data_IF_908239489607
#
_entry.id   IF_908239489607
#
_cell.length_a   1.000
_cell.length_b   1.000
_cell.length_c   1.000
_cell.angle_alpha   90.00
_cell.angle_beta   90.00
_cell.angle_gamma   90.00
#
_symmetry.space_group_name_H-M   'P 1'
#
loop_
_entity.id
_entity.type
_entity.pdbx_description
1 polymer ?
#
# COMPACT_ATOMS: atom_id res chain seq x y z
N UNK A 1 -29.58 -1.91 1.14
CA UNK A 1 -29.37 -0.76 0.97
C UNK A 1 -30.11 0.38 1.93
N UNK A 2 -31.91 0.37 1.52
CA UNK A 2 -32.88 1.49 1.92
C UNK A 2 -32.68 1.41 3.35
N UNK A 3 -32.02 0.21 4.22
CA UNK A 3 -31.42 -0.08 5.81
C UNK A 3 -30.39 1.09 6.20
N UNK A 4 -29.44 0.93 5.15
CA UNK A 4 -28.30 2.12 5.37
C UNK A 4 -28.78 3.59 5.54
N UNK A 5 -29.25 4.17 4.67
CA UNK A 5 -30.21 5.06 4.09
C UNK A 5 -30.74 6.03 5.26
N UNK A 6 -31.63 5.05 6.13
CA UNK A 6 -32.42 5.18 7.67
C UNK A 6 -31.43 5.20 8.38
N UNK A 7 -30.19 4.53 8.64
CA UNK A 7 -29.43 4.66 9.70
C UNK A 7 -28.11 6.21 9.42
N UNK A 8 -28.24 6.52 8.40
CA UNK A 8 -27.52 8.07 7.99
C UNK A 8 -28.27 8.91 8.59
N UNK A 9 -29.61 9.11 8.36
CA UNK A 9 -30.64 9.87 8.91
C UNK A 9 -30.94 9.70 10.94
N UNK A 10 -30.58 8.33 11.03
CA UNK A 10 -30.33 8.23 12.55
C UNK A 10 -29.31 8.83 13.41
N UNK A 11 -27.99 8.89 12.16
CA UNK A 11 -27.00 8.83 12.74
C UNK A 11 -26.17 10.65 13.06
N UNK A 12 -26.69 11.13 11.88
CA UNK A 12 -26.44 12.92 11.82
C UNK A 12 -27.79 13.78 11.94
N UNK A 13 -28.39 14.49 13.05
CA UNK A 13 -29.63 14.98 13.28
C UNK A 13 -29.20 15.91 11.72
N UNK A 14 -30.53 16.10 11.22
CA UNK A 14 -30.91 17.11 10.31
C UNK A 14 -30.32 16.86 8.60
N UNK A 15 -29.53 15.27 8.80
CA UNK A 15 -29.55 14.49 7.79
C UNK A 15 -30.78 14.31 6.57
N UNK A 16 -30.99 15.33 5.45
CA UNK A 16 -31.90 14.66 5.07
C UNK A 16 -31.46 13.60 3.54
N UNK A 17 -31.21 12.63 3.72
CA UNK A 17 -31.39 11.90 2.45
C UNK A 17 -32.12 11.74 1.29
N UNK A 18 -31.73 11.77 0.22
CA UNK A 18 -32.64 11.93 -1.06
C UNK A 18 -32.34 10.96 -1.72
N UNK A 19 -30.83 10.37 -2.07
CA UNK A 19 -30.59 9.32 -2.35
C UNK A 19 -29.35 8.43 -2.37
N UNK A 20 -29.03 7.26 -2.50
CA UNK A 20 -28.26 6.24 -2.34
C UNK A 20 -26.92 6.77 -3.35
N UNK A 21 -26.01 6.33 -3.52
CA UNK A 21 -24.89 6.16 -4.62
C UNK A 21 -24.11 5.31 -4.27
N UNK A 22 -22.54 5.17 -5.09
CA UNK A 22 -21.31 4.56 -4.87
C UNK A 22 -20.70 5.37 -3.40
N UNK A 23 -19.68 4.35 -3.09
CA UNK A 23 -19.51 3.24 -3.15
C UNK A 23 -20.99 2.28 -2.22
N UNK A 24 -20.98 0.53 -2.48
CA UNK A 24 -21.71 0.20 -2.08
C UNK A 24 -21.37 -1.12 -2.17
N UNK A 25 -20.55 -1.79 -1.09
CA UNK A 25 -19.58 -2.52 -0.72
C UNK A 25 -20.18 -3.34 0.10
N UNK A 26 -19.81 -4.88 0.12
CA UNK A 26 -20.13 -5.85 1.31
C UNK A 26 -19.26 -6.50 1.35
N UNK A 27 -18.53 -6.80 2.46
CA UNK A 27 -17.22 -7.35 2.54
C UNK A 27 -17.90 -8.43 3.54
N UNK A 28 -16.73 -9.52 4.02
CA UNK A 28 -16.95 -10.22 5.46
C UNK A 28 -17.22 -9.41 6.46
N UNK A 29 -16.54 -8.08 6.94
CA UNK A 29 -16.61 -7.69 7.92
C UNK A 29 -17.53 -6.50 7.89
N UNK A 30 -17.65 -5.70 6.60
CA UNK A 30 -18.51 -4.45 6.52
C UNK A 30 -19.48 -4.49 5.26
N UNK A 31 -20.34 -3.85 5.96
CA UNK A 31 -21.51 -2.99 4.65
C UNK A 31 -21.29 -1.38 4.57
N UNK A 32 -21.15 -1.08 3.26
CA UNK A 32 -20.53 0.48 3.30
C UNK A 32 -21.94 0.70 1.85
N UNK A 33 -22.07 1.92 2.32
CA UNK A 33 -22.84 2.70 1.23
C UNK A 33 -22.97 4.28 1.04
N UNK A 34 -22.84 5.14 0.13
CA UNK A 34 -23.04 6.35 -0.60
C UNK A 34 -24.35 6.46 0.21
N UNK A 35 -24.36 7.53 0.10
CA UNK A 35 -26.30 8.29 0.36
C UNK A 35 -25.82 10.47 0.19
N UNK A 36 -26.36 10.62 -0.61
CA UNK A 36 -26.95 12.25 -0.85
C UNK A 36 -27.96 12.88 0.06
N UNK A 37 -27.42 13.98 0.46
CA UNK A 37 -28.69 14.73 1.27
C UNK A 37 -29.15 15.76 0.37
N UNK A 38 -30.37 16.13 0.63
CA UNK A 38 -31.05 17.45 -0.03
C UNK A 38 -30.47 18.60 -0.37
N UNK A 39 -29.38 18.85 -0.07
CA UNK A 39 -27.97 20.05 -0.35
C UNK A 39 -26.98 19.31 -1.59
N UNK A 40 -26.83 18.45 -2.31
CA UNK A 40 -25.98 17.84 -3.02
C UNK A 40 -24.82 17.43 -2.35
N UNK A 41 -24.80 17.51 -0.89
CA UNK A 41 -23.98 17.16 -0.10
C UNK A 41 -23.77 15.04 -0.09
N UNK A 42 -22.21 14.64 -0.29
CA UNK A 42 -22.50 13.21 0.03
C UNK A 42 -21.71 12.81 0.97
N UNK A 43 -22.38 11.47 1.19
CA UNK A 43 -22.05 10.92 2.67
C UNK A 43 -21.59 9.36 2.67
N UNK A 44 -20.79 8.69 3.50
CA UNK A 44 -20.54 7.22 3.69
C UNK A 44 -21.34 6.94 4.73
N UNK A 45 -21.99 6.29 4.80
CA UNK A 45 -21.89 4.78 6.03
C UNK A 45 -21.46 3.87 5.92
N UNK A 46 -20.78 3.61 6.75
CA UNK A 46 -20.39 2.08 7.59
C UNK A 46 -20.90 1.14 8.23
N UNK A 47 -21.29 0.10 8.42
CA UNK A 47 -21.66 -0.70 8.95
C UNK A 47 -21.51 -2.17 9.53
N UNK A 48 -20.58 -2.41 10.40
CA UNK A 48 -20.10 -3.87 10.83
C UNK A 48 -20.99 -5.04 10.44
N UNK A 49 -20.29 -5.71 10.24
CA UNK A 49 -21.00 -7.14 10.30
C UNK A 49 -21.03 -7.99 10.98
N UNK A 50 -19.84 -8.15 11.76
CA UNK A 50 -19.62 -8.39 13.15
C UNK A 50 -19.12 -8.30 14.29
N UNK A 51 -19.10 -8.77 15.44
CA UNK A 51 -18.74 -8.04 17.00
C UNK A 51 -17.26 -7.46 16.77
N UNK A 52 -16.55 -8.15 15.95
CA UNK A 52 -14.94 -7.71 15.51
C UNK A 52 -14.63 -7.01 15.41
N UNK A 53 -15.69 -6.67 13.50
CA UNK A 53 -15.72 -5.94 13.12
C UNK A 53 -16.12 -4.27 13.74
N UNK A 54 -17.55 -4.12 14.32
CA UNK A 54 -17.87 -3.71 15.37
C UNK A 54 -16.81 -2.73 16.06
N UNK A 55 -15.86 -3.73 17.10
CA UNK A 55 -15.19 -3.57 17.69
C UNK A 55 -13.99 -2.72 16.97
N UNK A 56 -13.34 -3.04 15.94
CA UNK A 56 -12.26 -2.25 15.52
C UNK A 56 -12.93 -1.07 14.50
N UNK A 57 -13.92 -0.57 14.46
CA UNK A 57 -14.69 0.42 13.77
C UNK A 57 -15.18 1.44 15.03
N UNK A 58 -15.00 0.61 16.25
CA UNK A 58 -14.94 1.19 17.54
C UNK A 58 -13.51 2.37 17.65
N UNK A 59 -12.32 1.56 17.91
CA UNK A 59 -11.10 1.87 17.88
C UNK A 59 -10.72 3.19 16.73
N UNK A 60 -11.30 2.56 15.31
CA UNK A 60 -10.95 3.62 14.05
C UNK A 60 -11.55 4.70 14.24
N UNK A 61 -12.68 4.74 14.64
CA UNK A 61 -13.69 5.93 15.14
C UNK A 61 -12.97 7.15 16.23
N UNK A 62 -12.14 6.38 17.26
CA UNK A 62 -11.22 7.21 18.00
C UNK A 62 -9.89 7.72 17.71
N UNK A 63 -9.73 6.81 16.81
CA UNK A 63 -8.30 7.66 16.32
C UNK A 63 -8.28 8.08 15.25
N UNK A 64 -9.62 8.49 14.53
CA UNK A 64 -9.82 9.28 13.28
C UNK A 64 -9.78 10.60 13.91
N UNK A 65 -10.14 11.12 15.08
CA UNK A 65 -10.77 12.17 15.84
C UNK A 65 -9.36 12.53 15.81
N UNK A 66 -8.27 11.74 16.63
CA UNK A 66 -6.79 12.60 16.56
C UNK A 66 -6.43 13.05 15.14
N UNK A 67 -6.37 12.00 13.97
CA UNK A 67 -5.90 11.89 12.50
C UNK A 67 -6.53 13.43 12.25
N UNK A 68 -7.58 12.93 12.75
CA UNK A 68 -7.93 14.69 12.12
C UNK A 68 -7.14 15.79 12.96
N UNK A 69 -6.72 15.99 13.82
CA UNK A 69 -6.00 17.03 13.96
C UNK A 69 -4.40 16.85 13.65
N UNK A 70 -4.33 15.54 13.04
CA UNK A 70 -3.00 15.99 12.15
C UNK A 70 -2.86 16.56 10.93
N UNK A 71 -4.24 16.16 9.97
CA UNK A 71 -4.60 17.05 8.79
C UNK A 71 -5.04 18.25 8.95
N UNK A 72 -5.62 18.53 10.23
CA UNK A 72 -5.75 20.58 10.49
C UNK A 72 -4.30 20.62 10.95
N UNK A 73 -3.11 20.59 11.40
CA UNK A 73 -2.44 20.50 11.87
C UNK A 73 -1.08 20.57 10.35
N UNK A 74 -1.82 20.14 9.25
CA UNK A 74 -0.97 19.77 7.90
C UNK A 74 0.21 19.05 8.20
N UNK A 75 -0.04 17.84 8.82
CA UNK A 75 0.73 16.85 9.45
C UNK A 75 0.95 15.98 8.38
N UNK A 76 -0.32 15.64 8.12
CA UNK A 76 -0.83 14.74 7.27
C UNK A 76 -1.43 15.26 5.53
N UNK A 77 -0.92 15.45 4.94
CA UNK A 77 -1.15 15.90 3.67
C UNK A 77 -2.04 15.67 2.99
N UNK A 78 -2.77 14.32 3.16
CA UNK A 78 -4.41 14.15 3.00
C UNK A 78 -5.53 14.16 3.99
N UNK A 79 -6.25 14.39 3.65
CA UNK A 79 -7.89 13.48 4.38
C UNK A 79 -8.40 12.44 5.05
N UNK A 80 -8.71 12.45 6.06
CA UNK A 80 -9.34 11.35 6.68
C UNK A 80 -10.86 10.97 6.60
N UNK A 81 -11.16 10.10 7.22
CA UNK A 81 -12.91 10.00 7.34
C UNK A 81 -13.22 10.87 8.71
N UNK A 82 -13.82 11.79 8.61
CA UNK A 82 -13.82 12.60 10.02
C UNK A 82 -15.79 11.86 10.44
N UNK A 83 -15.61 11.43 11.99
CA UNK A 83 -17.12 10.87 12.09
C UNK A 83 -17.80 12.17 12.17
N UNK A 84 -19.14 12.16 11.53
CA UNK A 84 -20.25 12.84 11.63
C UNK A 84 -21.60 12.52 12.70
N UNK A 85 -21.32 11.31 12.72
CA UNK A 85 -22.48 10.60 13.87
C UNK A 85 -22.61 8.85 13.68
N UNK A 86 -22.96 8.87 14.78
CA UNK A 86 -23.32 6.75 14.70
C UNK A 86 -24.91 6.23 14.75
N UNK A 87 -25.24 5.27 14.44
CA UNK A 87 -26.12 4.90 14.29
C UNK A 87 -26.76 3.52 15.35
N UNK A 88 -27.07 2.94 16.44
CA UNK A 88 -27.40 1.72 16.93
C UNK A 88 -27.55 0.61 15.44
N UNK A 89 -26.97 -0.43 15.85
CA UNK A 89 -27.59 -1.54 14.94
C UNK A 89 -28.44 -2.56 15.81
N UNK A 90 -29.36 -2.97 14.97
CA UNK A 90 -30.24 -3.87 16.13
C UNK A 90 -29.22 -5.08 16.51
N UNK A 91 -28.33 -5.49 15.73
CA UNK A 91 -27.52 -6.92 15.76
C UNK A 91 -26.71 -6.65 16.86
N UNK A 92 -26.40 -5.14 17.42
CA UNK A 92 -24.96 -4.84 18.34
C UNK A 92 -24.04 -4.28 17.54
N UNK A 93 -23.27 -3.37 18.27
CA UNK A 93 -22.60 -2.22 17.90
C UNK A 93 -23.39 -1.09 16.85
N UNK A 94 -22.37 -0.26 16.25
CA UNK A 94 -23.23 0.74 15.64
C UNK A 94 -22.28 1.19 14.24
N UNK A 95 -23.47 1.66 13.22
CA UNK A 95 -22.79 2.46 11.82
C UNK A 95 -21.74 3.72 12.25
N UNK A 96 -21.38 4.00 11.45
CA UNK A 96 -20.37 5.09 11.81
C UNK A 96 -20.69 6.04 9.92
N UNK A 97 -21.02 7.27 10.34
CA UNK A 97 -21.57 8.18 9.20
C UNK A 97 -20.41 8.81 8.78
N UNK A 98 -20.02 9.57 7.79
CA UNK A 98 -19.27 10.70 7.51
C UNK A 98 -18.86 10.88 6.40
N UNK A 99 -18.69 12.42 5.82
CA UNK A 99 -18.68 12.90 4.66
C UNK A 99 -18.00 11.98 3.53
N UNK A 100 -18.75 12.19 2.08
CA UNK A 100 -17.86 11.32 1.57
C UNK A 100 -16.34 12.00 1.26
N UNK A 101 -14.94 11.21 0.87
CA UNK A 101 -13.68 11.99 0.69
C UNK A 101 -13.98 12.16 -1.15
N UNK A 102 -12.86 13.03 -1.16
CA UNK A 102 -12.63 13.61 -2.64
C UNK A 102 -11.76 12.70 -3.31
N UNK A 103 -11.96 12.19 -4.18
CA UNK A 103 -10.98 11.48 -5.16
C UNK A 103 -11.27 10.36 -5.55
N UNK A 104 -10.40 8.91 -6.66
CA UNK A 104 -10.73 7.75 -7.25
C UNK A 104 -9.81 6.75 -6.48
N UNK A 105 -10.21 5.92 -6.24
CA UNK A 105 -9.35 4.47 -5.75
C UNK A 105 -8.33 4.63 -6.58
N UNK A 106 -6.63 4.31 -6.32
CA UNK A 106 -5.18 4.79 -6.87
C UNK A 106 -5.59 3.13 -7.77
N UNK A 107 -4.72 3.59 -9.30
CA UNK A 107 -4.66 2.16 -10.09
C UNK A 107 -3.46 2.09 -10.11
N UNK A 108 -2.71 0.98 -10.30
CA UNK A 108 -1.74 -0.02 -9.85
C UNK A 108 -0.43 0.75 -11.47
N UNK A 109 -0.96 1.03 -12.11
CA UNK A 109 -0.81 1.39 -13.63
C UNK A 109 -0.43 2.62 -13.84
N UNK A 110 -1.23 3.39 -12.85
CA UNK A 110 -0.58 5.25 -12.61
C UNK A 110 0.94 5.20 -11.66
N UNK A 111 1.17 3.86 -10.99
CA UNK A 111 2.42 4.64 -9.72
C UNK A 111 3.43 4.09 -11.04
N UNK A 112 3.54 4.76 -11.77
CA UNK A 112 5.02 4.88 -12.93
C UNK A 112 5.82 5.03 -12.50
N UNK A 113 5.86 5.64 -11.27
CA UNK A 113 7.37 6.35 -11.13
C UNK A 113 7.29 7.74 -11.42
N UNK A 114 5.89 8.21 -11.59
CA UNK A 114 5.87 9.47 -12.03
C UNK A 114 5.53 10.37 -10.55
N UNK A 115 4.73 12.03 -10.31
CA UNK A 115 4.78 12.37 -9.36
C UNK A 115 3.84 11.72 -8.49
N UNK A 116 2.73 10.56 -8.84
CA UNK A 116 1.77 10.55 -7.93
C UNK A 116 2.84 9.45 -7.17
N UNK A 117 3.83 8.73 -7.60
CA UNK A 117 4.16 7.43 -6.58
C UNK A 117 4.92 8.22 -5.68
N UNK A 118 5.48 9.35 -5.92
CA UNK A 118 6.44 10.43 -5.13
C UNK A 118 5.47 10.81 -3.89
N UNK A 119 4.42 11.13 -4.55
CA UNK A 119 3.34 11.57 -3.37
C UNK A 119 2.86 10.91 -2.58
N UNK A 120 2.69 9.63 -3.07
CA UNK A 120 2.09 8.61 -2.17
C UNK A 120 3.20 7.72 -1.21
N UNK A 121 4.51 7.96 -1.76
CA UNK A 121 5.27 7.64 -0.93
C UNK A 121 6.13 8.64 0.33
N UNK A 122 5.64 9.72 -0.11
CA UNK A 122 5.26 10.81 1.10
C UNK A 122 4.28 10.81 2.01
N UNK A 123 2.83 10.85 1.44
CA UNK A 123 1.95 10.58 1.95
C UNK A 123 1.78 8.86 3.15
N UNK A 124 2.43 7.91 3.14
CA UNK A 124 3.19 6.73 3.69
C UNK A 124 4.58 7.42 4.88
N UNK A 125 4.89 7.98 4.53
CA UNK A 125 6.25 8.36 5.21
C UNK A 125 5.86 9.28 6.44
N UNK A 126 4.51 10.34 5.82
CA UNK A 126 3.82 11.35 6.57
C UNK A 126 2.82 10.41 7.91
N UNK A 127 2.13 9.02 8.00
CA UNK A 127 1.76 8.52 8.76
C UNK A 127 2.71 7.78 9.33
N UNK A 128 3.39 7.32 8.98
CA UNK A 128 5.08 7.00 9.97
C UNK A 128 6.07 7.65 10.84
N UNK A 129 5.61 9.14 10.21
CA UNK A 129 6.20 10.12 10.97
C UNK A 129 5.18 11.03 12.41
N UNK A 130 4.22 9.50 12.31
CA UNK A 130 3.55 10.19 13.32
C UNK A 130 3.97 10.02 14.97
N UNK A 131 3.24 10.43 15.94
CA UNK A 131 3.66 9.98 17.50
C UNK A 131 3.12 9.04 17.64
N UNK A 132 3.57 7.65 17.98
CA UNK A 132 3.52 6.45 18.94
C UNK A 132 2.12 6.27 19.48
N UNK A 133 2.78 7.70 20.32
CA UNK A 133 1.41 7.96 21.62
C UNK A 133 0.06 8.40 21.15
N UNK A 134 0.24 7.80 19.76
CA UNK A 134 -1.33 8.49 19.15
C UNK A 134 -1.99 7.13 19.17
N UNK A 135 -1.30 6.20 18.81
CA UNK A 135 -1.91 4.78 19.00
C UNK A 135 -1.90 4.19 20.16
N UNK A 136 -0.73 4.29 21.09
CA UNK A 136 -0.79 4.11 22.26
C UNK A 136 -1.38 4.44 23.34
N UNK A 137 -2.20 5.84 23.50
CA UNK A 137 -3.24 6.20 24.53
C UNK A 137 -4.09 5.85 24.00
N UNK A 138 -4.92 5.49 23.21
CA UNK A 138 -5.92 5.02 22.72
C UNK A 138 -6.50 3.12 22.98
N UNK A 139 -4.82 2.18 23.40
CA UNK A 139 -4.88 1.30 23.60
C UNK A 139 -4.75 0.14 22.76
N UNK A 140 -4.20 0.59 21.14
CA UNK A 140 -4.08 0.07 19.62
C UNK A 140 -2.62 -0.53 20.47
N UNK A 141 -2.23 -1.86 19.59
CA UNK A 141 -1.18 -3.03 19.57
C UNK A 141 0.29 -1.65 19.13
N UNK A 142 0.96 -1.70 20.08
CA UNK A 142 2.24 -1.38 20.07
C UNK A 142 3.68 -2.41 20.32
N UNK A 143 4.42 -2.61 18.77
CA UNK A 143 5.16 -3.99 18.53
C UNK A 143 6.67 -2.96 18.71
N UNK A 144 7.44 -3.90 19.48
CA UNK A 144 8.49 -4.09 19.21
C UNK A 144 9.49 -4.85 18.12
N UNK A 145 10.35 -4.40 17.92
CA UNK A 145 10.94 -5.20 15.93
C UNK A 145 11.01 -6.93 16.36
N UNK A 146 10.94 -7.46 18.20
CA UNK A 146 11.57 -8.75 18.66
C UNK A 146 10.02 -9.03 18.63
N UNK A 147 8.97 -8.35 19.03
CA UNK A 147 7.89 -8.57 19.38
C UNK A 147 7.40 -9.17 18.08
N UNK A 148 7.15 -7.38 16.83
CA UNK A 148 6.62 -8.14 15.92
C UNK A 148 7.12 -9.05 14.84
N UNK A 149 8.35 -9.61 15.04
CA UNK A 149 9.21 -10.50 14.16
C UNK A 149 8.90 -11.64 15.20
N UNK A 150 8.49 -12.06 16.48
CA UNK A 150 8.21 -13.49 16.91
C UNK A 150 6.82 -13.67 15.78
N UNK A 151 5.71 -12.38 16.24
CA UNK A 151 4.38 -12.56 15.36
C UNK A 151 4.23 -12.98 14.19
N UNK A 152 5.15 -12.91 13.69
CA UNK A 152 5.47 -12.80 11.37
C UNK A 152 5.93 -14.66 11.72
N UNK A 153 6.58 -14.77 12.50
CA UNK A 153 7.09 -16.58 12.91
C UNK A 153 6.39 -17.16 13.36
N UNK A 154 4.87 -16.77 14.61
CA UNK A 154 3.90 -18.11 14.75
C UNK A 154 2.50 -17.70 13.64
N UNK A 155 3.07 -16.78 12.88
CA UNK A 155 1.78 -16.96 11.41
C UNK A 155 2.61 -17.38 10.48
N UNK A 156 3.95 -17.51 10.17
CA UNK A 156 4.42 -18.97 9.40
C UNK A 156 4.35 -20.16 9.68
N UNK A 157 4.27 -20.23 11.55
CA UNK A 157 4.24 -21.67 11.60
C UNK A 157 2.56 -21.78 11.79
N UNK A 158 1.53 -20.98 11.95
CA UNK A 158 0.27 -21.26 11.57
C UNK A 158 -0.58 -21.70 10.25
N UNK A 159 0.27 -21.15 9.21
CA UNK A 159 0.33 -21.59 7.37
C UNK A 159 0.93 -22.73 7.36
N UNK A 160 2.00 -22.49 7.63
CA UNK A 160 2.92 -24.51 7.84
C UNK A 160 2.01 -25.59 8.41
N UNK A 161 1.05 -25.12 8.86
CA UNK A 161 0.85 -26.24 9.67
C UNK A 161 -0.42 -27.08 8.80
N UNK A 162 -1.20 -25.75 7.96
CA UNK A 162 -1.73 -26.29 7.02
C UNK A 162 -1.79 -27.42 6.16
N UNK A 163 -0.08 -27.36 6.04
CA UNK A 163 0.25 -28.41 5.05
C UNK A 163 0.05 -28.15 3.18
N UNK A 164 -0.50 -26.73 3.17
CA UNK A 164 -1.15 -25.66 2.11
C UNK A 164 -0.01 -25.46 1.21
N UNK A 165 0.98 -24.64 2.24
CA UNK A 165 2.26 -23.74 2.08
C UNK A 165 3.35 -24.36 1.53
N UNK A 166 4.30 -24.35 -0.19
CA UNK A 166 5.22 -25.15 -0.05
C UNK A 166 6.56 -25.14 0.92
N UNK A 167 7.13 -25.85 0.41
CA UNK A 167 8.36 -26.13 1.77
C UNK A 167 9.07 -25.27 1.31
N UNK A 168 9.43 -25.19 -0.01
CA UNK A 168 10.98 -23.95 -0.22
C UNK A 168 10.43 -22.39 0.07
N UNK A 169 8.72 -22.31 0.17
CA UNK A 169 8.61 -20.78 0.80
C UNK A 169 8.45 -20.98 2.59
N UNK A 170 8.17 -21.78 2.91
CA UNK A 170 8.54 -21.80 4.31
C UNK A 170 9.58 -21.43 4.66
N UNK A 171 11.13 -22.33 4.12
CA UNK A 171 11.97 -22.41 4.29
C UNK A 171 13.08 -20.41 4.48
N UNK A 172 12.25 -20.20 2.88
CA UNK A 172 12.76 -18.72 2.68
C UNK A 172 12.30 -17.60 3.76
N UNK A 173 10.84 -17.75 3.98
CA UNK A 173 10.26 -17.09 4.77
C UNK A 173 10.94 -17.26 6.58
N UNK A 174 11.31 -18.50 7.01
CA UNK A 174 11.74 -19.08 8.41
C UNK A 174 13.41 -18.10 7.81
N UNK A 175 14.08 -18.37 7.24
CA UNK A 175 15.73 -17.86 6.84
C UNK A 175 15.42 -16.12 7.05
N UNK A 176 14.78 -15.46 6.40
CA UNK A 176 14.26 -13.99 6.68
C UNK A 176 13.91 -13.65 7.97
N UNK A 177 12.88 -14.67 8.52
CA UNK A 177 12.71 -14.32 9.93
C UNK A 177 14.16 -14.21 11.09
N UNK A 178 14.87 -15.51 10.69
CA UNK A 178 16.30 -15.80 11.51
C UNK A 178 17.42 -14.72 11.21
N UNK A 179 17.14 -13.85 10.65
CA UNK A 179 18.40 -12.68 10.03
C UNK A 179 18.06 -11.29 10.73
N UNK A 180 18.25 -11.35 12.06
CA UNK A 180 18.42 -10.17 13.27
C UNK A 180 19.05 -9.20 12.56
N UNK A 181 19.59 -9.01 11.35
CA UNK A 181 20.03 -7.82 10.81
C UNK A 181 18.73 -7.49 10.26
N UNK A 182 17.85 -8.36 9.96
CA UNK A 182 16.24 -7.17 9.03
C UNK A 182 15.73 -6.82 10.28
N UNK A 183 15.87 -7.17 11.29
CA UNK A 183 14.54 -6.72 12.44
C UNK A 183 15.10 -6.00 13.27
N UNK A 184 15.75 -4.70 13.36
CA UNK A 184 16.37 -3.71 13.96
C UNK A 184 15.84 -2.34 13.63
N UNK A 185 14.45 -2.09 13.06
CA UNK A 185 13.53 -0.90 12.57
C UNK A 185 13.26 -0.46 14.00
N UNK A 186 13.07 0.76 14.09
CA UNK A 186 12.64 1.56 14.97
C UNK A 186 10.99 1.72 14.41
N UNK A 187 9.88 0.91 15.41
CA UNK A 187 8.70 1.02 15.31
C UNK A 187 7.77 2.29 14.91
N UNK A 188 6.54 2.40 14.41
CA UNK A 188 5.93 3.23 14.07
C UNK A 188 4.53 3.08 13.87
N UNK A 189 3.86 4.55 13.77
CA UNK A 189 2.21 4.54 13.34
C UNK A 189 2.31 3.46 11.86
N UNK A 190 1.59 2.81 11.94
CA UNK A 190 1.32 2.31 10.62
C UNK A 190 -0.66 2.09 10.23
N UNK A 191 -0.75 2.08 9.05
CA UNK A 191 -2.05 1.79 8.72
C UNK A 191 -2.27 0.83 8.83
N UNK A 192 -1.59 -0.10 8.63
CA UNK A 192 -1.82 -1.97 9.09
C UNK A 192 -2.07 -2.68 7.77
N UNK A 193 -2.84 -2.01 6.92
CA UNK A 193 -3.65 -2.42 6.13
C UNK A 193 -4.01 -1.33 4.78
N UNK A 194 -2.94 -0.73 4.30
CA UNK A 194 -2.87 -0.35 3.50
C UNK A 194 -2.54 -0.96 1.92
N UNK A 195 -3.55 -0.34 0.70
CA UNK A 195 -3.99 -1.55 -0.06
C UNK A 195 -4.50 -0.67 -1.08
N UNK A 196 -5.08 -0.38 -2.37
CA UNK A 196 -4.79 0.55 -3.48
C UNK A 196 -6.26 1.25 -3.37
N UNK A 197 -7.30 0.70 -2.40
CA UNK A 197 -8.68 0.49 -2.21
C UNK A 197 -8.82 1.04 -0.99
N UNK A 198 -7.65 1.56 -0.44
CA UNK A 198 -7.90 2.34 0.64
C UNK A 198 -7.09 4.13 0.62
N UNK A 199 -6.27 4.21 -0.67
CA UNK A 199 -5.56 5.00 -1.09
C UNK A 199 -6.33 6.16 -2.26
N UNK A 200 -7.45 7.44 -1.76
CA UNK A 200 -7.79 8.31 -3.08
C UNK A 200 -6.76 9.22 -3.33
N UNK A 201 -7.32 9.11 -4.80
CA UNK A 201 -6.33 10.31 -6.06
C UNK A 201 -6.94 11.23 -6.37
N UNK A 202 -6.78 12.30 -6.26
CA UNK A 202 -8.11 13.92 -6.81
C UNK A 202 -6.74 14.63 -7.75
N UNK A 203 -6.84 14.45 -8.61
CA UNK A 203 -5.76 15.99 -9.64
C UNK A 203 -4.17 15.40 -9.98
N UNK A 204 -4.29 13.84 -9.55
CA UNK A 204 -3.03 13.62 -9.92
C UNK A 204 -2.24 13.59 -8.21
N UNK A 205 -2.72 13.65 -7.29
CA UNK A 205 -2.40 13.73 -5.87
C UNK A 205 -3.34 12.91 -5.11
N UNK A 206 -2.30 12.59 -3.67
CA UNK A 206 -3.81 11.52 -2.87
C UNK A 206 -3.97 12.54 -1.99
N UNK A 207 -5.48 12.38 -2.37
CA UNK A 207 -6.55 13.53 -1.66
C UNK A 207 -6.85 12.92 -0.43
N UNK A 208 -7.15 11.72 0.08
CA UNK A 208 -7.30 11.01 0.91
C UNK A 208 -6.90 9.20 1.18
N UNK A 209 -6.74 9.25 2.48
CA UNK A 209 -6.62 7.87 2.98
C UNK A 209 -7.30 7.24 3.92
N UNK A 210 -7.90 6.01 3.80
CA UNK A 210 -9.34 5.66 4.73
C UNK A 210 -8.89 3.98 5.33
N UNK A 211 -9.97 3.82 5.94
CA UNK A 211 -9.98 2.13 6.70
C UNK A 211 -9.02 1.57 7.51
N UNK A 212 -8.79 2.66 8.36
CA UNK A 212 -7.82 3.21 9.54
C UNK A 212 -8.28 2.02 10.62
N UNK A 213 -9.27 1.05 10.29
CA UNK A 213 -9.07 0.05 11.53
C UNK A 213 -8.35 -1.26 11.89
N UNK A 214 -6.66 -1.49 11.20
CA UNK A 214 -6.17 -2.21 11.59
C UNK A 214 -4.49 -1.00 12.17
N UNK A 215 -4.92 0.29 11.99
CA UNK A 215 -3.71 1.15 12.71
C UNK A 215 -3.00 0.28 14.07
N UNK A 216 -1.89 0.54 14.06
CA UNK A 216 -1.29 0.13 15.39
C UNK A 216 0.20 0.86 15.00
N UNK A 217 0.95 0.46 16.23
CA UNK A 217 2.80 0.76 15.88
C UNK A 217 3.37 -0.61 15.85
N UNK A 218 4.17 -0.60 14.71
CA UNK A 218 4.96 -1.49 14.34
C UNK A 218 6.20 -1.65 12.94
N UNK A 219 6.37 -2.23 12.34
CA UNK A 219 7.18 -2.41 11.43
C UNK A 219 6.56 -1.18 10.08
N UNK A 220 7.54 -0.31 9.19
CA UNK A 220 6.59 0.63 8.43
C UNK A 220 6.83 -0.30 7.31
N UNK A 221 7.62 -1.55 6.82
CA UNK A 221 7.19 -2.45 6.14
C UNK A 221 6.08 -2.89 5.46
N UNK A 222 4.71 -2.76 6.81
CA UNK A 222 3.54 -3.39 6.40
C UNK A 222 3.18 -2.25 5.12
N UNK A 223 3.39 -1.47 5.72
CA UNK A 223 2.57 -0.48 4.47
C UNK A 223 3.13 0.02 3.08
N UNK A 224 4.16 -0.57 3.26
CA UNK A 224 4.77 -0.67 1.52
C UNK A 224 4.58 -2.10 1.41
N UNK A 225 3.94 -3.00 2.03
CA UNK A 225 4.19 -4.61 1.28
C UNK A 225 3.44 -4.60 -0.11
N UNK A 226 2.41 -3.82 -0.23
CA UNK A 226 1.50 -4.36 -1.35
C UNK A 226 1.70 -3.29 -2.59
N UNK A 227 2.88 -2.20 -2.50
CA UNK A 227 3.89 -1.77 -3.29
C UNK A 227 4.68 -2.98 -3.87
N UNK A 228 5.41 -3.10 -2.70
CA UNK A 228 6.66 -4.24 -3.28
C UNK A 228 5.58 -5.80 -4.14
N UNK A 229 4.41 -5.70 -3.95
CA UNK A 229 3.68 -6.63 -4.90
C UNK A 229 3.25 -6.66 -6.34
N UNK A 230 2.90 -5.33 -6.22
CA UNK A 230 1.83 -4.73 -6.98
C UNK A 230 2.15 -3.66 -8.25
N UNK A 231 3.41 -2.98 -7.58
CA UNK A 231 4.04 -1.70 -8.69
C UNK A 231 4.59 -1.87 -9.40
N UNK A 232 4.57 -0.96 -10.11
CA UNK A 232 5.62 -1.26 -11.58
C UNK A 232 6.94 -1.04 -11.12
N UNK A 233 8.02 -2.33 -11.40
CA UNK A 233 9.40 -2.94 -11.60
C UNK A 233 10.25 -1.75 -11.50
N UNK A 234 9.94 -0.76 -11.93
CA UNK A 234 10.44 0.82 -11.83
C UNK A 234 10.28 1.79 -11.37
N UNK A 235 9.40 1.88 -10.75
CA UNK A 235 8.70 2.47 -9.61
C UNK A 235 9.09 2.49 -7.91
N UNK A 236 9.16 1.20 -7.86
CA UNK A 236 9.73 0.96 -6.64
C UNK A 236 11.05 1.67 -6.18
N UNK A 237 12.21 1.68 -7.14
CA UNK A 237 13.17 2.19 -6.54
C UNK A 237 12.53 3.90 -6.07
N UNK A 238 12.36 4.38 -6.88
CA UNK A 238 11.60 5.64 -6.99
C UNK A 238 10.84 6.06 -5.52
N UNK A 239 10.06 5.36 -5.58
CA UNK A 239 9.02 5.14 -4.05
C UNK A 239 9.81 5.22 -2.74
N UNK A 240 10.98 3.96 -3.03
CA UNK A 240 11.97 4.00 -1.54
C UNK A 240 12.67 5.36 -1.54
N UNK A 241 13.15 5.80 -2.45
CA UNK A 241 13.68 7.26 -2.49
C UNK A 241 12.63 8.15 -2.10
N UNK A 242 11.91 8.83 -2.03
CA UNK A 242 10.85 9.36 -2.35
C UNK A 242 10.54 9.13 -0.42
N UNK A 243 9.93 7.80 -0.17
CA UNK A 243 9.89 7.61 1.42
C UNK A 243 10.95 7.62 2.16
N UNK A 244 12.21 7.43 1.93
CA UNK A 244 13.23 7.31 2.41
C UNK A 244 13.50 9.29 2.51
N UNK A 245 13.70 10.17 1.96
CA UNK A 245 13.89 11.48 1.89
C UNK A 245 12.81 12.16 2.20
N UNK A 246 11.36 11.36 2.41
CA UNK A 246 10.35 12.31 3.93
C UNK A 246 10.33 11.81 5.03
N UNK A 247 11.24 10.78 5.33
CA UNK A 247 11.36 10.14 6.93
C UNK A 247 12.50 11.32 7.41
N UNK A 248 12.28 11.72 8.86
CA UNK A 248 13.35 11.98 9.95
C UNK A 248 14.39 11.32 10.54
N UNK A 249 14.14 9.92 10.53
CA UNK A 249 14.69 8.77 11.59
C UNK A 249 15.97 8.58 10.49
N UNK A 250 16.94 7.65 11.13
CA UNK A 250 17.99 6.94 10.58
C UNK A 250 17.20 5.95 9.45
N UNK A 251 18.26 5.93 8.04
CA UNK A 251 18.24 5.19 7.17
C UNK A 251 17.61 3.60 7.64
N UNK A 252 16.56 2.90 7.35
CA UNK A 252 16.43 1.62 7.60
C UNK A 252 17.02 0.87 6.31
N UNK A 253 17.80 0.51 5.94
CA UNK A 253 18.30 -0.42 5.01
C UNK A 253 17.82 -1.80 4.64
N UNK A 254 16.84 -2.06 5.26
CA UNK A 254 16.27 -3.81 5.63
C UNK A 254 15.11 -3.40 4.96
N UNK A 255 14.42 -2.18 4.92
CA UNK A 255 13.04 -1.89 4.83
C UNK A 255 12.27 -2.73 3.73
N UNK A 256 12.84 -2.45 2.69
CA UNK A 256 12.45 -3.13 1.58
C UNK A 256 12.42 -4.85 1.41
N UNK A 257 13.53 -5.29 2.08
CA UNK A 257 13.54 -6.41 1.98
C UNK A 257 12.40 -7.23 3.31
N UNK A 258 12.08 -6.34 4.40
CA UNK A 258 10.75 -6.57 5.04
C UNK A 258 9.77 -6.51 4.43
N UNK A 259 9.33 -5.03 3.40
CA UNK A 259 8.22 -4.94 2.58
C UNK A 259 8.06 -6.12 1.79
N UNK A 260 9.07 -6.48 0.94
CA UNK A 260 8.83 -7.91 0.36
C UNK A 260 8.53 -9.59 1.46
N UNK A 261 9.34 -9.44 2.30
CA UNK A 261 8.95 -10.55 2.89
C UNK A 261 7.16 -10.20 3.56
N UNK A 262 7.17 -9.16 3.76
CA UNK A 262 5.57 -8.56 4.24
C UNK A 262 4.99 -9.41 3.15
N UNK A 263 4.56 -9.31 2.10
CA UNK A 263 3.96 -8.72 0.63
C UNK A 263 4.02 -10.56 0.50
N UNK A 264 5.05 -11.34 0.95
CA UNK A 264 5.12 -12.82 0.30
C UNK A 264 4.02 -13.24 1.29
N UNK A 265 4.48 -12.98 2.41
CA UNK A 265 3.37 -13.41 3.67
C UNK A 265 1.94 -12.99 3.78
N UNK A 266 1.22 -12.06 2.92
CA UNK A 266 0.09 -11.67 2.62
C UNK A 266 -0.41 -12.69 2.26
N UNK A 267 0.00 -13.47 1.43
CA UNK A 267 -0.64 -14.90 0.25
C UNK A 267 -0.88 -15.74 1.41
N UNK A 268 -0.16 -16.20 2.74
CA UNK A 268 -0.34 -16.87 3.61
C UNK A 268 -1.37 -16.63 4.77
N UNK A 269 -1.44 -15.24 4.86
CA UNK A 269 -2.75 -14.63 5.53
C UNK A 269 -4.06 -15.33 4.67
N UNK A 270 -3.74 -14.43 4.07
CA UNK A 270 -5.02 -14.79 2.57
C UNK A 270 -5.71 -16.24 2.56
N UNK A 271 -4.61 -17.64 2.95
CA UNK A 271 -4.70 -18.96 3.10
C UNK A 271 -6.08 -19.51 4.26
N UNK A 272 -4.74 -17.99 5.20
CA UNK A 272 -5.30 -18.47 6.65
C UNK A 272 -6.76 -17.88 6.51
N UNK A 273 -7.21 -17.29 6.08
CA UNK A 273 -8.60 -16.62 6.21
C UNK A 273 -9.64 -17.50 5.70
N UNK A 274 -8.89 -18.02 4.51
CA UNK A 274 -9.91 -19.12 4.06
C UNK A 274 -9.89 -20.54 5.24
N UNK A 275 -9.24 -21.03 5.36
CA UNK A 275 -9.04 -21.96 6.46
C UNK A 275 -10.22 -21.51 7.69
N UNK A 276 -9.58 -20.55 8.43
CA UNK A 276 -10.93 -19.29 9.52
C UNK A 276 -12.16 -19.53 8.98
N UNK A 277 -12.58 -19.34 7.93
CA UNK A 277 -13.76 -18.97 7.34
C UNK A 277 -14.45 -20.15 6.98
N UNK A 278 -13.76 -21.27 6.63
CA UNK A 278 -14.10 -23.01 6.28
C UNK A 278 -14.29 -22.60 4.65
N UNK A 279 -13.87 -21.31 4.00
CA UNK A 279 -14.36 -20.88 2.97
C UNK A 279 -13.21 -21.63 1.77
N UNK A 280 -13.41 -23.19 0.94
CA UNK A 280 -12.69 -24.26 0.06
C UNK A 280 -12.17 -23.12 -1.02
N UNK A 281 -12.96 -22.04 -1.35
CA UNK A 281 -12.37 -20.91 -2.49
C UNK A 281 -11.41 -20.39 -2.55
N UNK A 282 -11.37 -19.86 -1.52
CA UNK A 282 -10.63 -18.98 -0.61
C UNK A 282 -9.10 -19.30 -0.36
N UNK A 283 -9.44 -21.14 0.15
CA UNK A 283 -7.91 -22.09 0.43
C UNK A 283 -7.96 -22.26 -0.79
N UNK A 284 -8.07 -22.84 -2.04
CA UNK A 284 -7.55 -22.77 -3.47
C UNK A 284 -7.01 -22.15 -4.67
N UNK A 285 -7.59 -20.90 -4.29
CA UNK A 285 -7.34 -19.66 -4.45
C UNK A 285 -5.86 -19.31 -3.98
N UNK A 286 -5.96 -19.10 -2.82
CA UNK A 286 -4.70 -19.21 -2.11
C UNK A 286 -3.22 -20.01 -2.21
N UNK A 287 -3.56 -21.50 -2.14
CA UNK A 287 -3.16 -22.36 -2.78
C UNK A 287 -2.36 -22.09 -4.37
N UNK A 288 -3.34 -21.63 -5.36
CA UNK A 288 -2.51 -21.73 -6.42
C UNK A 288 -1.55 -20.50 -6.83
N UNK A 289 -2.02 -19.27 -5.54
CA UNK A 289 -1.00 -18.29 -5.56
C UNK A 289 -0.29 -18.73 -5.02
N UNK A 290 0.28 -18.76 -3.82
CA UNK A 290 1.35 -19.58 -3.38
C UNK A 290 2.37 -20.83 -4.22
N UNK A 291 1.77 -21.29 -4.65
CA UNK A 291 2.42 -22.23 -5.72
C UNK A 291 2.89 -21.15 -6.91
N UNK A 292 2.35 -20.47 -7.46
CA UNK A 292 3.03 -19.32 -8.31
C UNK A 292 3.87 -18.25 -8.18
N UNK A 293 4.25 -18.19 -6.48
CA UNK A 293 4.94 -17.35 -5.78
C UNK A 293 5.99 -18.08 -5.49
N UNK A 294 5.92 -19.69 -5.41
CA UNK A 294 7.53 -20.68 -5.59
C UNK A 294 7.69 -20.63 -6.68
N UNK A 295 6.96 -20.41 -7.66
CA UNK A 295 7.63 -20.55 -8.98
C UNK A 295 8.78 -19.55 -9.43
N UNK A 296 8.10 -18.34 -9.07
CA UNK A 296 8.54 -16.89 -9.32
C UNK A 296 9.68 -17.12 -8.35
N UNK A 297 9.98 -17.06 -7.04
CA UNK A 297 11.29 -17.10 -6.49
C UNK A 297 12.17 -17.89 -6.66
N UNK A 298 11.80 -19.11 -7.31
CA UNK A 298 12.74 -20.28 -7.34
C UNK A 298 14.43 -19.72 -7.28
N UNK A 299 14.78 -18.84 -8.54
CA UNK A 299 15.78 -18.28 -8.73
C UNK A 299 16.12 -16.82 -8.38
N UNK A 300 15.00 -16.44 -7.00
CA UNK A 300 15.59 -15.26 -6.43
C UNK A 300 16.70 -14.90 -5.12
N UNK A 301 17.16 -13.93 -5.23
CA UNK A 301 18.14 -14.25 -3.87
C UNK A 301 17.51 -14.74 -2.99
N UNK A 302 18.03 -14.99 -1.40
CA UNK A 302 17.43 -14.70 -0.27
C UNK A 302 17.22 -13.24 0.21
N UNK A 303 15.52 -13.44 0.70
CA UNK A 303 15.46 -12.18 1.42
C UNK A 303 16.59 -11.66 2.27
N UNK A 304 17.06 -9.63 2.40
CA UNK A 304 18.19 -9.78 2.93
C UNK A 304 19.27 -9.99 2.39
N UNK A 305 19.83 -10.79 1.22
CA UNK A 305 20.70 -10.84 0.94
C UNK A 305 21.06 -10.06 -0.32
N UNK A 306 20.83 -9.25 -0.72
CA UNK A 306 21.13 -8.33 -2.04
C UNK A 306 22.71 -8.65 -1.87
N UNK A 307 23.33 -9.38 -2.96
CA UNK A 307 24.55 -8.76 -3.09
C UNK A 307 25.14 -7.25 -3.43
N UNK A 308 25.95 -6.70 -3.06
CA UNK A 308 26.38 -5.32 -3.51
C UNK A 308 26.27 -5.03 -4.92
N UNK A 309 25.37 -4.39 -5.57
CA UNK A 309 25.99 -4.32 -7.40
C UNK A 309 27.01 -3.56 -6.80
N UNK A 310 28.44 -4.25 -7.10
CA UNK A 310 29.67 -3.70 -7.59
C UNK A 310 29.75 -2.75 -8.97
N UNK A 311 29.02 -1.99 -9.27
CA UNK A 311 29.16 -0.49 -10.16
C UNK A 311 30.58 -0.17 -9.94
N UNK A 312 31.63 -0.78 -10.61
CA UNK A 312 32.75 -0.61 -10.49
C UNK A 312 33.06 0.75 -11.57
N UNK A 313 32.82 1.70 -11.23
CA UNK A 313 33.52 3.31 -12.06
C UNK A 313 34.60 2.54 -12.58
N UNK A 314 34.93 2.27 -13.97
CA UNK A 314 36.02 2.28 -14.77
C UNK A 314 36.72 3.89 -14.59
N UNK A 315 37.79 3.89 -13.29
CA UNK A 315 38.92 5.08 -13.56
C UNK A 315 39.14 5.48 -14.95
N UNK A 316 38.61 6.85 -15.55
CA UNK A 316 39.14 6.60 -17.36
C UNK A 316 41.22 6.35 -16.84
N UNK A 317 41.38 5.82 -17.81
CA UNK A 317 42.97 5.22 -18.05
C UNK A 317 43.36 6.88 -17.92
N UNK A 318 44.75 6.93 -16.72
CA UNK A 318 45.51 8.22 -16.83
C UNK A 318 46.64 7.97 -17.88
N UNK A 319 46.34 8.53 -18.77
CA UNK A 319 47.29 8.87 -19.52
C UNK A 319 48.45 9.13 -18.88
N UNK A 320 49.80 8.05 -19.39
CA UNK A 320 51.34 8.57 -18.49
C UNK A 320 51.82 9.58 -19.51
N UNK A 321 52.75 10.16 -18.38
CA UNK A 321 53.34 11.71 -18.84
C UNK A 321 54.31 11.31 -19.81
N UNK A 322 54.37 11.19 -21.13
CA UNK A 322 55.47 11.11 -22.32
C UNK A 322 56.06 12.41 -22.00
N UNK A 323 57.41 12.16 -21.35
CA UNK A 323 58.64 12.95 -21.47
C UNK A 323 58.85 13.99 -21.78
N UNK A 324 59.46 15.14 -21.02
CA UNK A 324 59.81 16.23 -21.73
C UNK A 324 61.35 16.39 -22.64
N UNK A 325 61.19 16.26 -24.14
CA UNK A 325 61.81 16.91 -24.52
C UNK A 325 61.63 17.95 -25.89
N UNK A 326 62.62 19.28 -25.32
CA UNK A 326 62.28 20.49 -25.75
C UNK A 326 62.87 20.80 -26.93
N UNK A 327 62.40 21.88 -27.45
CA UNK A 327 63.26 22.65 -28.85
C UNK A 327 62.81 22.40 -30.06
N UNK A 328 61.93 23.35 -30.15
CA UNK A 328 61.94 24.31 -31.45
C UNK A 328 61.47 24.22 -32.68
N UNK A 329 60.29 24.64 -33.05
CA UNK A 329 60.74 25.71 -34.77
C UNK A 329 59.83 25.21 -36.01
N UNK A 330 58.81 25.89 -35.95
CA UNK A 330 58.90 26.47 -37.61
C UNK A 330 57.24 27.46 -37.58
N UNK A 331 56.64 28.06 -38.08
CA UNK A 331 56.03 28.41 -39.33
C UNK A 331 55.00 28.59 -39.55
N UNK A 332 54.11 29.41 -39.65
CA UNK A 332 53.40 30.16 -40.51
C UNK A 332 51.98 29.19 -40.97
N UNK A 333 51.10 30.13 -41.34
CA UNK A 333 50.10 31.02 -41.88
C UNK A 333 48.36 29.91 -42.18
N UNK A 334 47.46 30.35 -41.80
CA UNK A 334 46.53 30.34 -42.85
C UNK A 334 45.80 28.80 -42.68
N UNK A 335 43.90 28.52 -43.21
CA UNK A 335 42.95 29.74 -42.90
C UNK A 335 41.90 28.48 -42.81
N UNK A 336 41.09 29.31 -42.08
CA UNK A 336 39.25 28.12 -42.04
C UNK A 336 39.35 28.40 -43.82
N UNK A 337 38.10 27.45 -43.87
CA UNK A 337 36.84 26.96 -43.69
C UNK A 337 36.05 26.31 -43.79
N UNK A 338 35.05 26.15 -43.11
CA UNK A 338 33.57 25.12 -43.73
C UNK A 338 33.48 23.83 -43.64
N UNK A 339 32.63 23.21 -42.70
CA UNK A 339 31.51 22.27 -43.13
C UNK A 339 30.41 21.56 -42.37
N UNK A 340 29.58 21.84 -42.19
CA UNK A 340 28.27 20.72 -41.93
C UNK A 340 28.76 19.33 -42.13
N UNK A 341 27.27 18.62 -41.07
CA UNK A 341 26.96 17.71 -41.65
C UNK A 341 25.93 17.40 -40.51
N UNK A 342 24.44 17.21 -41.40
CA UNK A 342 23.55 16.71 -40.30
C UNK A 342 23.35 15.33 -39.76
N UNK A 343 22.93 15.37 -38.60
CA UNK A 343 21.01 14.25 -38.59
C UNK A 343 22.28 12.63 -38.09
N UNK A 344 21.07 11.91 -37.69
CA UNK A 344 20.25 10.57 -37.44
C UNK A 344 20.82 9.48 -37.49
N UNK A 345 20.49 9.05 -36.13
CA UNK A 345 19.19 8.21 -36.42
C UNK A 345 18.54 7.60 -34.91
N UNK A 346 17.68 7.82 -34.42
CA UNK A 346 17.15 6.62 -33.62
C UNK A 346 16.98 5.38 -33.95
N UNK A 347 17.15 4.36 -32.97
CA UNK A 347 16.51 2.95 -32.75
C UNK A 347 15.93 2.83 -31.69
N UNK A 348 14.27 2.38 -31.76
CA UNK A 348 13.81 1.45 -31.26
C UNK A 348 14.25 0.23 -30.66
N UNK A 349 13.92 -0.22 -29.30
CA UNK A 349 13.84 -1.57 -29.24
C UNK A 349 12.63 -1.57 -28.21
N UNK A 350 11.70 -2.50 -28.52
CA UNK A 350 10.45 -3.09 -27.82
C UNK A 350 11.74 -4.35 -27.20
N UNK A 351 11.27 -4.39 -25.56
CA UNK A 351 11.35 -5.44 -24.96
C UNK A 351 10.57 -5.80 -24.05
N UNK A 352 9.56 -6.84 -24.28
CA UNK A 352 8.58 -7.46 -23.96
C UNK A 352 8.69 -8.06 -22.40
N UNK A 353 8.23 -7.43 -21.34
CA UNK A 353 8.14 -8.01 -20.14
C UNK A 353 6.66 -8.74 -19.33
N UNK A 354 7.87 -9.53 -18.58
CA UNK A 354 6.61 -10.58 -18.24
C UNK A 354 4.94 -10.10 -17.34
N UNK A 355 4.19 -11.03 -17.43
CA UNK A 355 2.91 -10.80 -16.88
C UNK A 355 3.37 -11.04 -14.71
N UNK A 356 3.49 -10.62 -13.87
CA UNK A 356 2.92 -10.62 -13.03
C UNK A 356 1.40 -10.05 -12.15
N UNK A 357 1.02 -11.02 -11.05
CA UNK A 357 0.05 -11.19 -10.67
C UNK A 357 -0.51 -10.20 -9.40
N UNK A 358 -1.46 -9.24 -9.46
CA UNK A 358 -2.29 -8.56 -8.77
C UNK A 358 -3.20 -9.45 -8.03
N UNK A 359 -3.38 -9.34 -6.31
CA UNK A 359 -4.02 -10.32 -5.70
C UNK A 359 -5.92 -9.41 -5.81
N UNK A 360 -7.04 -10.58 -6.03
CA UNK A 360 -8.15 -9.93 -6.15
C UNK A 360 -8.51 -9.08 -5.66
N UNK A 361 -8.71 -8.32 -6.58
CA UNK A 361 -9.74 -6.99 -5.99
C UNK A 361 -11.38 -7.89 -6.08
N UNK A 362 -11.47 -7.22 -5.04
CA UNK A 362 -13.24 -8.22 -4.56
C UNK A 362 -13.96 -7.91 -5.42
N UNK A 363 -14.65 -8.64 -5.98
CA UNK A 363 -15.53 -8.59 -7.49
C UNK A 363 -16.99 -8.07 -6.56
N UNK A 364 -17.42 -7.09 -6.89
CA UNK A 364 -18.00 -6.11 -6.88
C UNK A 364 -19.44 -6.56 -7.34
N UNK A 365 -20.30 -7.82 -6.63
CA UNK A 365 -21.61 -8.04 -7.73
C UNK A 365 -22.77 -7.05 -8.04
N UNK A 366 -22.25 -6.25 -8.59
CA UNK A 366 -23.42 -5.81 -9.50
C UNK A 366 -24.37 -6.10 -9.52
N UNK A 367 -25.99 -5.54 -8.53
CA UNK A 367 -27.12 -7.00 -8.60
C UNK A 367 -27.91 -5.86 -9.41
N UNK A 368 -28.21 -5.87 -10.95
CA UNK A 368 -28.87 -5.76 -12.34
C UNK A 368 -30.52 -5.90 -11.76
N UNK A 369 -31.12 -4.97 -11.16
CA UNK A 369 -32.54 -5.27 -11.33
C UNK A 369 -33.41 -4.79 -12.29
N UNK A 370 -33.78 -5.68 -13.39
CA UNK A 370 -34.32 -5.37 -14.50
C UNK A 370 -35.64 -5.47 -14.41
N UNK A 371 -36.08 -4.25 -15.24
CA UNK A 371 -38.00 -3.58 -15.02
C UNK A 371 -38.50 -5.04 -15.78
N UNK A 372 -39.52 -5.59 -15.27
CA UNK A 372 -40.16 -5.84 -16.09
C UNK A 372 -42.35 -5.29 -15.55
N UNK A 373 -42.34 -4.36 -15.84
CA UNK A 373 -43.86 -4.60 -16.34
C UNK A 373 -44.48 -4.88 -17.47
N UNK A 374 -45.93 -4.86 -16.96
CA UNK A 374 -46.65 -6.03 -18.24
C UNK A 374 -46.70 -7.60 -18.65
N UNK A 375 -47.60 -7.95 -18.38
CA UNK A 375 -48.88 -7.76 -18.80
C UNK A 375 -49.66 -9.08 -18.59
N UNK A 376 -51.35 -9.06 -17.83
CA UNK A 376 -51.98 -9.65 -17.37
C UNK A 376 -52.03 -10.61 -15.94
#
# INVERSE_FOLDING_TARGET
MLALAALATSAVPGLDVVATRPPQLTTSEFQSTGVLDGNGRAWVVRAPLTDAAGAALEAEAALLVRLAEEVSSGRLPFAVPQPAGFAQLPEGGRAMVHRALVGREVLLDELDGGPLAVDLARAIAAIHELDIALVAELGLPVYDAEAFRKRRLAEVDEASRTGHVPAALINRWERALEDLRLWTFEPVVVHGDLAPEHVLVHDGEVSAIHSFSAAHASDPAEDLAWLQASAPEDALPIIAEAYAAARSGAEDPALMDRALLASELALARWLLHGVRTEDATIVDDATAMLRTLEEDVADAPEIGRSEPAVHWEVAPEEDEPAGDTDSDDDRVEHADPDEDHEADQATDLEGTAPHRIAGPAEETEQLHLGERLEDR
#
